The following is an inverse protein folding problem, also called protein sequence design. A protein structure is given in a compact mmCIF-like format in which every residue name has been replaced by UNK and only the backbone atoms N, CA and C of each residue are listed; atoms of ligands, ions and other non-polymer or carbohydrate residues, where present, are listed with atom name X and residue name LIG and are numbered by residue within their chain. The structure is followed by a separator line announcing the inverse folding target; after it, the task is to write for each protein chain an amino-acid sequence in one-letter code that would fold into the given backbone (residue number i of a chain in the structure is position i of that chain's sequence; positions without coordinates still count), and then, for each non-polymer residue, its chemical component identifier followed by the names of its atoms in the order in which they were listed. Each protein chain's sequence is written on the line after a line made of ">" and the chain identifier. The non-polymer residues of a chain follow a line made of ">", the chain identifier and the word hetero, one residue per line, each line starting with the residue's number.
data_IF_081153775113
#
_entry.id   IF_081153775113
#
_cell.length_a   1.000
_cell.length_b   1.000
_cell.length_c   1.000
_cell.angle_alpha   90.00
_cell.angle_beta   90.00
_cell.angle_gamma   90.00
#
_symmetry.space_group_name_H-M   'P 1'
#
loop_
_entity.id
_entity.type
_entity.pdbx_description
1 polymer ?
#
# COMPACT_ATOMS: atom_id res chain seq x y z
N UNK A 1 -3.98 5.60 15.57
CA UNK A 1 -4.41 4.19 15.77
C UNK A 1 -5.72 3.80 15.35
N UNK A 2 -5.48 2.60 14.22
CA UNK A 2 -6.32 2.19 13.59
C UNK A 2 -7.83 1.51 13.61
N UNK A 3 -8.77 2.27 13.03
CA UNK A 3 -10.13 2.27 13.67
C UNK A 3 -10.19 0.93 12.99
N UNK A 4 -10.91 -0.02 13.76
CA UNK A 4 -11.44 -1.13 13.34
C UNK A 4 -13.05 -1.46 12.96
N UNK A 5 -13.61 -2.01 11.88
CA UNK A 5 -14.73 -1.89 11.27
C UNK A 5 -15.39 -3.57 11.67
N UNK A 6 -16.26 -3.02 12.74
CA UNK A 6 -17.27 -4.50 12.93
C UNK A 6 -18.08 -4.69 12.16
N UNK A 7 -19.49 -5.86 11.89
CA UNK A 7 -20.17 -6.31 11.58
C UNK A 7 -20.98 -7.04 12.85
N UNK A 8 -22.43 -6.49 13.39
CA UNK A 8 -23.16 -7.37 14.28
C UNK A 8 -23.48 -8.39 13.43
N UNK A 9 -23.34 -9.91 13.77
CA UNK A 9 -24.14 -10.88 13.25
C UNK A 9 -25.04 -11.30 14.18
N UNK A 10 -25.24 -12.93 13.90
CA UNK A 10 -25.96 -13.72 15.35
C UNK A 10 -25.31 -14.00 16.46
N UNK A 11 -23.56 -14.30 15.66
CA UNK A 11 -22.69 -14.75 16.62
C UNK A 11 -22.11 -13.82 17.11
N UNK A 12 -22.01 -12.70 16.93
CA UNK A 12 -21.26 -11.58 17.61
C UNK A 12 -20.87 -10.68 16.40
N UNK A 13 -19.51 -10.36 16.66
CA UNK A 13 -18.59 -9.20 15.98
C UNK A 13 -18.24 -9.37 14.93
N UNK A 14 -17.75 -9.54 14.31
CA UNK A 14 -16.86 -9.79 12.88
C UNK A 14 -16.74 -8.59 12.24
N UNK A 15 -15.08 -8.90 11.52
CA UNK A 15 -14.44 -8.38 11.15
C UNK A 15 -15.05 -7.60 9.65
N UNK A 16 -15.38 -6.63 9.68
CA UNK A 16 -15.96 -5.93 8.03
C UNK A 16 -15.34 -6.15 6.76
N UNK A 17 -14.12 -6.04 7.04
CA UNK A 17 -13.49 -6.27 5.76
C UNK A 17 -12.24 -7.37 6.20
N UNK A 18 -11.14 -7.71 4.95
CA UNK A 18 -10.16 -8.49 4.83
C UNK A 18 -8.62 -8.08 5.89
N UNK A 19 -8.86 -6.35 5.87
CA UNK A 19 -7.82 -5.92 6.60
C UNK A 19 -7.98 -5.53 8.12
N UNK A 20 -9.58 -5.64 8.73
CA UNK A 20 -9.81 -5.60 9.71
C UNK A 20 -9.47 -7.29 10.65
N UNK A 21 -9.54 -8.04 9.17
CA UNK A 21 -9.59 -9.53 9.75
C UNK A 21 -8.26 -9.75 10.25
N UNK A 22 -7.04 -9.22 9.53
CA UNK A 22 -5.76 -9.38 9.78
C UNK A 22 -5.61 -8.81 10.88
N UNK A 23 -6.03 -7.80 11.37
CA UNK A 23 -5.95 -7.12 12.87
C UNK A 23 -6.62 -7.70 13.92
N UNK A 24 -7.60 -8.48 14.32
CA UNK A 24 -8.28 -9.57 14.41
C UNK A 24 -7.40 -10.60 14.67
N UNK A 25 -7.04 -11.43 13.82
CA UNK A 25 -5.98 -12.56 13.98
C UNK A 25 -4.85 -12.47 14.40
N UNK A 26 -4.24 -11.30 14.61
CA UNK A 26 -3.19 -11.29 15.79
C UNK A 26 -3.36 -10.94 17.18
N UNK A 27 -4.62 -11.12 17.45
CA UNK A 27 -5.34 -11.27 19.18
C UNK A 27 -5.35 -12.71 19.43
N UNK A 28 -4.70 -13.29 20.52
CA UNK A 28 -4.96 -14.50 20.97
C UNK A 28 -5.77 -14.77 21.40
N UNK A 29 -6.56 -15.75 20.99
CA UNK A 29 -7.92 -16.52 21.81
C UNK A 29 -8.06 -16.39 23.06
N UNK A 30 -9.14 -15.86 23.90
CA UNK A 30 -9.14 -15.42 25.32
C UNK A 30 -8.85 -13.72 25.77
N UNK A 31 -8.04 -13.74 25.09
CA UNK A 31 -7.93 -11.86 25.01
C UNK A 31 -9.01 -11.40 24.91
N UNK A 32 -8.65 -10.27 26.55
CA UNK A 32 -10.02 -9.37 26.66
C UNK A 32 -8.88 -7.87 25.40
N UNK A 33 -10.53 -7.46 24.88
CA UNK A 33 -9.78 -6.31 24.34
C UNK A 33 -10.81 -5.67 24.40
N UNK A 34 -10.64 -4.49 24.72
CA UNK A 34 -11.61 -3.29 24.98
C UNK A 34 -11.52 -2.34 24.10
N UNK A 35 -12.55 -1.81 23.27
CA UNK A 35 -12.72 -0.58 22.74
C UNK A 35 -13.86 0.40 22.69
N UNK A 36 -14.07 1.27 22.25
CA UNK A 36 -15.23 2.40 22.17
C UNK A 36 -15.89 2.10 20.58
N UNK A 37 -17.55 1.82 20.61
CA UNK A 37 -17.91 1.14 19.39
C UNK A 37 -18.52 2.80 19.21
N UNK A 38 -18.89 3.16 17.74
CA UNK A 38 -19.59 4.12 16.60
C UNK A 38 -19.89 3.27 16.08
N UNK A 39 -21.60 3.95 15.88
CA UNK A 39 -22.12 3.60 14.65
C UNK A 39 -21.48 4.38 13.41
N UNK A 40 -20.72 3.10 12.18
CA UNK A 40 -20.28 3.87 11.33
C UNK A 40 -21.85 4.24 10.07
N UNK A 41 -21.53 5.77 9.79
CA UNK A 41 -22.63 6.21 8.94
C UNK A 41 -22.76 5.73 7.60
N UNK A 42 -21.54 5.60 7.26
CA UNK A 42 -21.24 5.30 5.88
C UNK A 42 -20.47 3.95 5.07
N UNK A 43 -21.06 2.74 5.50
CA UNK A 43 -20.12 1.72 6.04
C UNK A 43 -20.26 1.23 4.04
N UNK A 44 -20.70 1.16 3.65
CA UNK A 44 -21.38 1.18 1.89
C UNK A 44 -20.16 1.89 1.22
N UNK A 45 -18.93 3.06 1.49
CA UNK A 45 -18.03 3.59 1.28
C UNK A 45 -16.81 2.89 1.78
N UNK A 46 -16.47 2.22 2.98
CA UNK A 46 -15.73 1.92 3.52
C UNK A 46 -15.48 0.12 2.84
N UNK A 47 -16.46 -0.32 2.37
CA UNK A 47 -16.89 -1.83 2.26
C UNK A 47 -15.75 -1.90 0.46
N UNK A 48 -16.65 -0.94 -0.15
CA UNK A 48 -16.70 -0.47 -1.11
C UNK A 48 -14.75 0.28 -1.82
N UNK A 49 -14.56 0.93 -1.04
CA UNK A 49 -13.03 1.38 -0.83
C UNK A 49 -12.20 0.12 -0.89
N UNK A 50 -12.04 -0.59 0.66
CA UNK A 50 -11.24 -1.60 0.38
C UNK A 50 -11.28 -3.13 -0.31
N UNK A 51 -12.62 -3.20 -0.68
CA UNK A 51 -12.81 -4.10 -1.50
C UNK A 51 -11.23 -4.07 -3.08
N UNK A 52 -12.12 -2.17 -3.28
CA UNK A 52 -10.77 -2.19 -4.47
C UNK A 52 -9.34 -2.31 -3.86
N UNK A 53 -9.11 -2.22 -3.13
CA UNK A 53 -7.63 -2.53 -2.55
C UNK A 53 -7.21 -3.87 -2.14
N UNK A 54 -8.40 -4.51 -2.16
CA UNK A 54 -7.83 -6.20 -1.57
C UNK A 54 -7.50 -6.65 -3.07
N UNK A 55 -8.52 -5.99 -4.10
CA UNK A 55 -8.40 -6.74 -5.59
C UNK A 55 -6.91 -6.38 -6.08
N UNK A 56 -6.40 -5.17 -5.57
CA UNK A 56 -5.16 -4.51 -6.08
C UNK A 56 -4.19 -5.29 -5.18
N UNK A 57 -4.33 -5.82 -4.08
CA UNK A 57 -3.59 -6.55 -3.13
C UNK A 57 -3.15 -7.53 -3.92
N UNK A 58 -4.16 -8.74 -4.25
CA UNK A 58 -3.76 -9.97 -4.78
C UNK A 58 -3.60 -10.05 -6.14
N UNK A 59 -3.64 -9.02 -7.00
CA UNK A 59 -2.37 -8.90 -8.36
C UNK A 59 -1.01 -7.97 -7.64
N UNK A 60 -0.91 -7.60 -6.86
CA UNK A 60 -0.01 -6.82 -6.87
C UNK A 60 1.27 -7.91 -6.42
N UNK A 61 2.54 -7.66 -7.39
CA UNK A 61 3.63 -8.41 -6.71
C UNK A 61 4.80 -7.30 -6.07
N UNK A 62 5.19 -7.76 -5.33
CA UNK A 62 6.72 -7.13 -4.92
C UNK A 62 7.81 -6.99 -6.02
N UNK A 63 8.06 -6.52 -6.89
CA UNK A 63 9.11 -5.89 -7.56
C UNK A 63 10.42 -5.43 -7.47
N UNK A 64 10.28 -4.53 -6.02
CA UNK A 64 11.07 -4.05 -5.31
C UNK A 64 12.16 -5.33 -4.43
N UNK A 65 13.37 -4.89 -4.87
CA UNK A 65 14.14 -6.09 -4.13
C UNK A 65 14.49 -4.90 -2.75
N UNK A 66 16.01 -5.39 -1.90
CA UNK A 66 16.22 -5.22 -0.58
C UNK A 66 16.90 -4.08 -0.82
N UNK A 67 16.90 -3.21 -2.21
CA UNK A 67 17.56 -1.93 -2.42
C UNK A 67 15.93 -0.70 -3.12
N UNK A 68 15.86 -0.31 -2.04
CA UNK A 68 15.13 0.95 -2.02
C UNK A 68 15.26 1.50 -3.68
N UNK A 69 14.36 1.95 -4.10
CA UNK A 69 14.07 3.25 -5.73
C UNK A 69 14.80 4.29 -5.71
N UNK A 70 14.72 4.73 -4.49
CA UNK A 70 15.27 5.87 -4.35
C UNK A 70 16.70 5.66 -3.69
N UNK A 71 17.20 5.15 -3.45
CA UNK A 71 18.52 4.51 -3.30
C UNK A 71 19.50 4.23 -4.30
N UNK A 72 18.88 3.06 -5.18
CA UNK A 72 19.08 2.85 -6.61
C UNK A 72 19.23 3.95 -7.81
N UNK A 73 18.34 4.84 -7.46
CA UNK A 73 18.32 6.57 -7.48
C UNK A 73 19.52 7.27 -7.82
N UNK A 74 20.09 6.97 -6.53
CA UNK A 74 20.98 7.65 -5.57
C UNK A 74 22.51 6.99 -6.19
N UNK A 75 22.44 6.32 -6.25
CA UNK A 75 23.74 5.41 -6.41
C UNK A 75 24.15 5.59 -8.28
N UNK A 76 23.15 5.06 -8.92
CA UNK A 76 22.73 5.15 -10.32
C UNK A 76 23.54 6.78 -10.74
N UNK A 77 22.45 8.00 -10.21
CA UNK A 77 23.24 9.65 -10.40
C UNK A 77 24.21 9.61 -9.80
N UNK A 78 25.45 9.37 -8.67
CA UNK A 78 26.64 9.24 -8.45
C UNK A 78 27.64 8.35 -9.60
N UNK A 79 26.98 7.42 -10.24
CA UNK A 79 27.92 6.86 -11.24
C UNK A 79 27.90 7.82 -12.17
N UNK A 80 26.64 8.34 -13.33
CA UNK A 80 26.51 8.98 -13.76
C UNK A 80 27.04 10.23 -13.21
N UNK A 81 27.21 11.18 -12.58
CA UNK A 81 27.91 12.07 -12.25
C UNK A 81 29.62 12.03 -12.37
N UNK A 82 30.88 10.70 -12.04
CA UNK A 82 31.80 10.45 -12.69
C UNK A 82 32.10 10.12 -13.95
N UNK A 83 31.05 9.45 -14.48
CA UNK A 83 31.50 9.11 -15.62
C UNK A 83 31.17 10.89 -16.44
N UNK A 84 30.38 11.46 -15.75
CA UNK A 84 30.21 12.71 -16.96
C UNK A 84 32.07 13.67 -16.56
N UNK A 85 32.60 13.60 -15.30
CA UNK A 85 33.09 14.29 -14.63
C UNK A 85 34.48 13.50 -15.63
N UNK A 86 34.85 12.25 -15.54
CA UNK A 86 35.96 11.80 -16.15
C UNK A 86 35.84 11.85 -18.08
N UNK A 87 34.73 12.23 -18.59
CA UNK A 87 34.37 12.50 -19.64
C UNK A 87 34.32 10.71 -20.73
N UNK A 88 34.18 10.03 -19.41
CA UNK A 88 34.13 8.48 -20.23
C UNK A 88 32.44 8.14 -19.88
N UNK A 89 31.28 7.74 -20.72
CA UNK A 89 30.44 7.51 -20.40
C UNK A 89 30.12 5.93 -20.27
N UNK A 90 29.53 5.78 -19.63
CA UNK A 90 29.71 3.76 -19.20
C UNK A 90 30.58 3.45 -18.36
N UNK A 91 31.82 3.61 -18.06
CA UNK A 91 32.75 3.08 -17.81
C UNK A 91 32.51 2.82 -16.25
N UNK A 92 31.30 3.17 -15.39
CA UNK A 92 31.02 2.04 -14.08
C UNK A 92 29.96 1.53 -14.36
N UNK A 93 29.36 1.09 -15.00
CA UNK A 93 28.25 0.52 -15.26
C UNK A 93 28.18 -1.04 -14.27
N UNK A 94 29.39 -1.32 -14.76
CA UNK A 94 29.40 -3.49 -14.15
C UNK A 94 29.79 -3.03 -12.67
N UNK A 95 30.82 -2.10 -12.22
CA UNK A 95 31.20 -1.92 -11.33
C UNK A 95 29.73 -1.43 -9.91
N UNK A 96 29.11 -0.50 -10.78
CA UNK A 96 27.90 -0.27 -10.01
C UNK A 96 26.85 -1.62 -10.11
N UNK A 97 26.68 -2.04 -10.79
CA UNK A 97 25.92 -3.46 -11.26
C UNK A 97 26.41 -4.59 -9.87
N UNK A 98 27.56 -4.56 -10.15
CA UNK A 98 28.31 -5.25 -8.89
C UNK A 98 28.38 -4.66 -7.21
N UNK A 99 28.44 -3.78 -7.46
CA UNK A 99 28.03 -3.48 -5.98
C UNK A 99 26.11 -3.67 -5.30
N UNK A 100 25.80 -2.93 -6.04
CA UNK A 100 24.14 -3.25 -5.89
C UNK A 100 23.94 -5.01 -5.53
N UNK A 101 24.29 -5.81 -6.44
CA UNK A 101 24.49 -7.05 -6.07
C UNK A 101 25.00 -7.62 -4.84
N UNK A 102 26.03 -6.84 -4.47
CA UNK A 102 26.51 -6.99 -3.34
C UNK A 102 25.89 -6.71 -1.74
N UNK A 103 25.25 -5.29 -2.02
CA UNK A 103 24.18 -5.12 -0.77
C UNK A 103 23.02 -5.57 -0.81
N UNK A 104 22.47 -5.90 -2.01
CA UNK A 104 21.12 -7.10 -1.68
C UNK A 104 21.51 -8.09 -1.04
N UNK A 105 22.53 -8.95 -1.54
CA UNK A 105 23.33 -10.12 -0.69
C UNK A 105 23.28 -9.76 0.63
N UNK A 106 24.23 -8.90 1.17
CA UNK A 106 24.53 -8.64 2.60
C UNK A 106 22.91 -7.78 3.23
N UNK A 107 21.91 -7.65 2.39
CA UNK A 107 20.90 -7.35 3.36
C UNK A 107 20.05 -8.38 3.28
N UNK A 108 20.12 -9.59 2.26
CA UNK A 108 19.07 -10.88 2.07
C UNK A 108 19.66 -11.76 3.26
N UNK A 109 21.16 -11.38 3.86
CA UNK A 109 21.47 -12.39 5.20
C UNK A 109 20.82 -11.75 7.05
N UNK A 110 20.77 -10.52 6.69
CA UNK A 110 20.24 -9.81 7.36
C UNK A 110 18.58 -9.78 7.75
N UNK A 111 18.37 -9.94 6.72
CA UNK A 111 16.75 -9.80 6.19
C UNK A 111 16.21 -10.93 5.82
N UNK A 112 16.35 -11.84 6.51
CA UNK A 112 15.81 -13.19 5.34
C UNK A 112 14.68 -13.80 4.58
N UNK A 113 13.66 -12.86 5.48
CA UNK A 113 12.15 -12.80 5.34
C UNK A 113 11.49 -11.18 5.48
N UNK A 114 10.90 -11.34 4.43
CA UNK A 114 9.98 -9.73 4.05
C UNK A 114 8.62 -9.95 3.76
N UNK A 115 8.04 -10.05 4.33
CA UNK A 115 6.60 -10.82 3.94
C UNK A 115 6.19 -9.47 3.70
N UNK A 116 4.58 -9.31 2.19
CA UNK A 116 3.71 -7.89 1.68
C UNK A 116 3.14 -7.60 3.24
N UNK A 117 3.05 -6.64 2.86
CA UNK A 117 2.00 -5.92 4.52
C UNK A 117 0.61 -5.17 3.39
N UNK A 118 -0.24 -5.86 3.62
CA UNK A 118 -1.68 -4.78 3.75
C UNK A 118 -1.93 -3.15 3.42
N UNK A 119 -1.29 -2.98 5.04
CA UNK A 119 -1.07 -2.16 5.51
C UNK A 119 -0.08 -0.97 4.70
N UNK A 120 0.91 -1.58 4.88
CA UNK A 120 1.86 -1.08 4.07
C UNK A 120 1.77 -0.62 2.34
N UNK A 121 1.07 -1.38 1.85
CA UNK A 121 0.11 -1.08 0.35
C UNK A 121 -0.49 -0.21 0.82
N UNK A 122 -1.66 -0.34 0.86
CA UNK A 122 -3.05 0.50 0.87
C UNK A 122 -2.16 2.00 1.36
N UNK A 123 -1.25 2.32 2.18
CA UNK A 123 -0.87 3.97 2.66
C UNK A 123 0.53 3.97 1.11
N UNK A 124 1.26 3.19 0.65
CA UNK A 124 1.85 3.15 -0.60
C UNK A 124 0.61 3.98 -1.67
N UNK A 125 -0.28 3.37 -2.38
CA UNK A 125 -1.41 3.37 -3.54
C UNK A 125 -2.05 4.57 -2.54
N UNK A 126 -2.49 5.28 -1.78
CA UNK A 126 -3.00 6.27 -1.12
C UNK A 126 -2.21 7.69 -1.32
N UNK A 127 -0.45 7.27 -1.18
CA UNK A 127 0.31 7.95 -1.64
C UNK A 127 0.54 8.24 -2.67
N UNK A 128 0.18 7.29 -3.59
CA UNK A 128 0.57 7.81 -5.69
C UNK A 128 -0.88 8.08 -5.72
N UNK A 129 -1.64 7.95 -5.38
CA UNK A 129 -3.18 8.80 -5.40
C UNK A 129 -3.04 10.57 -4.98
N UNK A 130 -2.20 10.66 -4.68
CA UNK A 130 -1.77 12.50 -4.23
C UNK A 130 -2.42 12.50 -2.74
N UNK A 131 -2.67 11.51 -2.43
CA UNK A 131 -3.65 11.41 -0.89
C UNK A 131 -2.57 11.65 0.24
N UNK A 132 -1.79 12.49 0.46
CA UNK A 132 -0.42 12.39 1.55
C UNK A 132 -0.27 13.99 2.12
N UNK A 133 0.49 13.89 3.13
CA UNK A 133 1.17 15.27 3.90
C UNK A 133 2.75 14.89 3.50
N UNK A 134 3.65 16.17 3.73
CA UNK A 134 4.50 16.34 3.87
C UNK A 134 4.84 15.66 5.27
N UNK A 135 5.75 15.34 6.11
CA UNK A 135 6.32 14.75 7.55
C UNK A 135 7.67 15.26 7.33
N UNK A 136 8.25 16.52 8.32
CA UNK A 136 9.80 16.07 8.66
C UNK A 136 9.73 15.25 10.10
N UNK A 137 10.67 14.44 10.17
CA UNK A 137 11.32 13.64 10.81
C UNK A 137 12.69 14.33 11.14
N UNK A 138 13.50 13.34 11.86
CA UNK A 138 15.27 13.73 11.95
C UNK A 138 15.72 13.19 10.97
N UNK A 139 15.23 12.05 10.32
CA UNK A 139 15.64 11.52 8.91
C UNK A 139 15.58 12.08 7.68
N UNK A 140 14.75 13.55 7.81
CA UNK A 140 14.20 14.02 6.73
C UNK A 140 12.63 14.37 6.51
N UNK A 141 12.75 14.14 5.19
CA UNK A 141 11.41 14.90 5.02
C UNK A 141 10.64 13.10 3.87
N UNK A 142 9.45 13.12 4.79
CA UNK A 142 8.79 11.68 3.73
C UNK A 142 7.49 12.36 3.69
N UNK A 143 6.75 11.12 3.19
CA UNK A 143 5.41 11.09 2.45
C UNK A 143 4.48 10.27 3.56
N UNK A 144 3.18 11.06 4.27
CA UNK A 144 2.51 10.03 5.16
C UNK A 144 1.14 9.98 4.54
N UNK A 145 0.49 9.12 4.33
CA UNK A 145 -0.93 9.30 3.89
C UNK A 145 -1.46 9.56 4.74
N UNK A 146 -2.74 10.67 4.01
CA UNK A 146 -3.93 11.27 5.07
C UNK A 146 -4.86 9.85 5.19
N UNK A 147 -5.00 10.21 6.68
CA UNK A 147 -6.32 9.37 6.79
C UNK A 147 -7.70 10.15 6.48
N UNK A 148 -7.95 8.55 6.17
CA UNK A 148 -9.36 8.63 5.73
C UNK A 148 -10.33 8.29 6.40
N UNK A 149 -11.66 9.38 7.02
CA UNK A 149 -12.63 9.65 7.81
C UNK A 149 -13.55 9.31 7.14
N UNK A 150 -14.10 8.11 7.65
CA UNK A 150 -14.96 7.35 7.15
C UNK A 150 -16.43 8.03 7.53
N UNK A 151 -16.77 8.25 8.78
CA UNK A 151 -17.99 9.01 9.47
C UNK A 151 -18.46 10.61 9.20
N UNK A 152 -17.48 10.73 8.76
CA UNK A 152 -18.12 11.94 8.22
C UNK A 152 -18.12 12.89 6.45
N UNK A 153 -18.01 11.53 6.20
CA UNK A 153 -17.90 11.46 4.26
C UNK A 153 -19.15 10.93 3.46
N UNK A 154 -19.34 11.68 2.72
CA UNK A 154 -20.44 11.84 2.35
C UNK A 154 -20.17 11.48 0.54
N UNK A 155 -21.43 11.44 -0.21
CA UNK A 155 -21.25 10.96 -1.58
C UNK A 155 -20.19 11.65 -2.40
N UNK A 156 -20.43 13.34 -2.09
CA UNK A 156 -19.38 14.21 -3.20
C UNK A 156 -18.36 14.48 -2.68
N UNK A 157 -17.42 13.86 -1.67
CA UNK A 157 -16.63 13.51 -0.98
C UNK A 157 -15.99 12.48 -0.76
N UNK A 158 -16.78 11.23 -1.16
CA UNK A 158 -16.35 9.83 -0.95
C UNK A 158 -15.79 9.34 -2.91
N UNK A 159 -16.60 9.98 -4.12
CA UNK A 159 -16.56 9.88 -5.20
C UNK A 159 -15.10 10.01 -5.63
N UNK A 160 -14.81 11.32 -5.21
CA UNK A 160 -13.32 11.49 -6.17
C UNK A 160 -12.19 11.12 -5.70
N UNK A 161 -11.95 10.98 -4.07
CA UNK A 161 -11.16 9.98 -3.26
C UNK A 161 -11.27 8.82 -4.06
N UNK A 162 -11.95 8.17 -4.27
CA UNK A 162 -12.45 7.17 -4.73
C UNK A 162 -11.85 6.84 -6.23
N UNK A 163 -11.89 7.45 -6.87
CA UNK A 163 -11.68 7.56 -8.40
C UNK A 163 -10.12 7.88 -8.20
N UNK A 164 -9.43 8.69 -7.59
CA UNK A 164 -8.19 8.73 -7.55
C UNK A 164 -7.35 7.65 -7.23
N UNK A 165 -7.75 6.99 -5.85
CA UNK A 165 -7.50 5.91 -5.57
C UNK A 165 -7.32 4.93 -6.62
N UNK A 166 -8.39 4.58 -7.23
CA UNK A 166 -8.66 3.79 -8.31
C UNK A 166 -7.51 3.77 -9.46
N UNK A 167 -7.58 5.01 -9.97
CA UNK A 167 -6.58 5.41 -10.90
C UNK A 167 -5.13 4.89 -10.60
N UNK A 168 -4.63 5.00 -9.18
CA UNK A 168 -2.89 4.80 -8.77
C UNK A 168 -3.07 2.97 -8.65
N UNK A 169 -4.65 2.42 -8.09
CA UNK A 169 -4.63 0.44 -8.65
C UNK A 169 -4.12 0.62 -9.84
N UNK A 170 -5.16 0.93 -11.02
CA UNK A 170 -5.03 0.79 -12.49
C UNK A 170 -3.65 1.16 -12.86
N UNK A 171 -3.01 2.27 -12.75
CA UNK A 171 -2.04 2.45 -13.28
C UNK A 171 -0.69 1.50 -12.77
N UNK A 172 -0.68 1.27 -11.38
CA UNK A 172 0.12 0.67 -10.36
C UNK A 172 0.31 -0.80 -10.59
N UNK A 173 -1.02 -1.41 -10.78
CA UNK A 173 -0.90 -2.44 -10.65
C UNK A 173 -2.18 -3.57 -11.75
N UNK A 174 -3.61 -3.21 -11.78
CA UNK A 174 -4.77 -3.45 -12.46
C UNK A 174 -4.62 -3.80 -13.78
N UNK A 175 -4.07 -2.46 -14.78
CA UNK A 175 -3.93 -2.41 -15.94
C UNK A 175 -3.36 -3.47 -16.71
N UNK A 176 -2.49 -4.66 -15.85
CA UNK A 176 -1.40 -4.94 -16.57
C UNK A 176 -2.26 -6.47 -16.45
N UNK A 177 -3.36 -6.69 -15.67
CA UNK A 177 -4.58 -8.03 -15.24
C UNK A 177 -5.75 -7.74 -15.77
N UNK A 178 -6.45 -6.61 -16.23
CA UNK A 178 -7.55 -6.30 -16.85
C UNK A 178 -7.62 -5.61 -17.96
N UNK A 179 -8.50 -6.49 -18.92
CA UNK A 179 -8.88 -5.39 -20.19
C UNK A 179 -9.29 -4.05 -20.04
N UNK A 180 -10.17 -3.67 -19.21
CA UNK A 180 -10.64 -2.62 -18.56
C UNK A 180 -10.99 -2.18 -17.30
N UNK A 181 -11.20 -0.74 -17.01
CA UNK A 181 -11.54 -0.45 -15.81
C UNK A 181 -12.45 -1.20 -15.46
N UNK A 182 -13.50 -1.33 -16.33
CA UNK A 182 -14.95 -1.88 -15.71
C UNK A 182 -14.90 -2.99 -15.36
N UNK A 183 -14.31 -4.08 -16.09
CA UNK A 183 -13.93 -5.47 -15.75
C UNK A 183 -13.59 -5.39 -14.26
N UNK A 184 -12.07 -4.56 -13.86
CA UNK A 184 -11.81 -4.59 -12.81
C UNK A 184 -12.69 -3.96 -11.35
N UNK A 185 -12.97 -3.18 -11.53
CA UNK A 185 -14.29 -2.74 -10.84
C UNK A 185 -15.57 -3.65 -10.59
N UNK A 186 -15.79 -3.95 -11.28
CA UNK A 186 -16.78 -5.10 -11.32
C UNK A 186 -15.97 -6.31 -10.36
N UNK A 187 -14.95 -7.09 -10.75
CA UNK A 187 -14.32 -8.35 -10.27
C UNK A 187 -14.21 -7.12 -8.30
N UNK A 188 -13.83 -5.72 -8.41
CA UNK A 188 -13.47 -5.56 -6.73
C UNK A 188 -14.81 -5.59 -6.09
N UNK A 189 -16.06 -5.18 -6.82
CA UNK A 189 -17.45 -5.25 -5.96
C UNK A 189 -17.91 -6.67 -5.91
N UNK A 190 -17.53 -7.60 -6.67
CA UNK A 190 -17.42 -9.36 -6.42
C UNK A 190 -16.59 -9.56 -5.22
N UNK A 191 -15.69 -8.91 -4.55
CA UNK A 191 -14.61 -9.11 -3.66
C UNK A 191 -15.47 -9.08 -2.34
N UNK A 192 -15.76 -8.00 -2.83
CA UNK A 192 -16.59 -6.98 -1.33
C UNK A 192 -18.18 -7.22 -0.80
N UNK A 193 -18.48 -8.73 -1.44
CA UNK A 193 -19.67 -9.02 -1.19
C UNK A 193 -19.82 -10.74 -0.86
N UNK A 194 -18.63 -10.68 -0.71
CA UNK A 194 -18.56 -12.23 0.12
C UNK A 194 -17.36 -11.40 1.93
N UNK A 195 -17.42 -10.23 2.34
CA UNK A 195 -16.88 -9.67 3.30
C UNK A 195 -17.73 -9.46 4.34
#
# INVERSE_FOLDING_TARGET
>A
MAELALIRTAQGLVPATEADREVTQKWKLGQVVHGKFTRMRNAKFHGKFFSMLDLAWEYWEPVGGLVPRQEMRGILGLAKFFEAASGKPRQLSDAVAAYIAQLEAERAERFPAVDKSREAFREWVTIEAGHFHLVRTPDGVRKEAKSISWASMDDTAFEPLYRDVFNACWRLVLSAHFESEAAALSAADQIGSYA
#
